data_IF_607078024568
#
_entry.id   IF_607078024568
#
_cell.length_a   1.000
_cell.length_b   1.000
_cell.length_c   1.000
_cell.angle_alpha   90.00
_cell.angle_beta   90.00
_cell.angle_gamma   90.00
#
_symmetry.space_group_name_H-M   'P 1'
#
loop_
_entity.id
_entity.type
_entity.pdbx_description
1 polymer ?
#
# COMPACT_ATOMS: atom_id res chain seq x y z
N UNK A 1 -18.73 74.61 -7.27
CA UNK A 1 -17.73 73.70 -6.63
C UNK A 1 -18.68 72.30 -6.65
N UNK A 2 -17.12 71.55 -7.28
CA UNK A 2 -17.65 70.07 -7.31
C UNK A 2 -16.81 69.24 -6.04
N UNK A 3 -17.20 68.63 -4.94
CA UNK A 3 -16.85 67.77 -4.34
C UNK A 3 -17.03 66.56 -4.67
N UNK A 4 -15.85 66.47 -5.22
CA UNK A 4 -15.10 64.12 -4.93
C UNK A 4 -15.27 63.62 -4.28
N UNK A 5 -15.83 62.82 -3.98
CA UNK A 5 -15.84 62.28 -2.80
C UNK A 5 -15.02 60.61 -3.28
N UNK A 6 -14.00 60.49 -2.98
CA UNK A 6 -13.18 59.54 -3.45
C UNK A 6 -13.48 58.27 -2.39
N UNK A 7 -14.18 57.38 -2.87
CA UNK A 7 -14.29 56.43 -2.67
C UNK A 7 -13.01 55.34 -2.46
N UNK A 8 -12.70 54.90 -1.01
CA UNK A 8 -11.70 54.29 -1.22
C UNK A 8 -12.15 52.50 -1.04
N UNK A 9 -11.91 51.91 -2.03
CA UNK A 9 -12.46 50.30 -1.89
C UNK A 9 -10.99 49.65 -1.29
N UNK A 10 -11.43 49.36 -0.32
CA UNK A 10 -11.04 48.21 0.62
C UNK A 10 -11.36 47.15 0.00
N UNK A 11 -9.77 46.34 -0.87
CA UNK A 11 -10.19 45.24 -1.09
C UNK A 11 -9.26 43.88 -0.16
N UNK A 12 -10.46 43.35 0.25
CA UNK A 12 -10.17 42.36 1.59
C UNK A 12 -9.82 40.91 0.07
N UNK A 13 -8.18 40.82 0.30
CA UNK A 13 -7.81 39.78 0.02
C UNK A 13 -8.17 38.75 0.59
N UNK A 14 -9.06 38.06 0.56
CA UNK A 14 -9.49 36.98 1.26
C UNK A 14 -8.53 35.89 0.40
N UNK A 15 -7.43 35.29 1.36
CA UNK A 15 -6.16 34.81 1.52
C UNK A 15 -6.97 33.46 2.23
N UNK A 16 -7.87 32.49 0.75
CA UNK A 16 -8.19 31.23 0.99
C UNK A 16 -6.59 30.20 1.08
N UNK A 17 -6.45 30.44 2.33
CA UNK A 17 -5.39 28.97 2.96
C UNK A 17 -6.46 28.22 2.68
N UNK A 18 -5.60 27.52 1.35
CA UNK A 18 -6.56 25.93 1.07
C UNK A 18 -5.56 25.39 2.34
N UNK A 19 -5.87 24.81 3.35
CA UNK A 19 -5.46 23.31 4.37
C UNK A 19 -5.34 22.25 3.12
N UNK A 20 -4.14 22.43 2.91
CA UNK A 20 -3.64 21.11 2.48
C UNK A 20 -4.42 19.86 3.57
N UNK A 21 -4.89 19.53 3.32
CA UNK A 21 -5.36 17.92 3.96
C UNK A 21 -3.92 17.33 3.65
N UNK A 22 -3.03 16.75 4.32
CA UNK A 22 -1.97 16.26 4.38
C UNK A 22 -2.64 14.72 3.18
N UNK A 23 -2.07 14.77 2.58
CA UNK A 23 -3.04 13.12 1.92
C UNK A 23 -1.77 12.34 2.70
N UNK A 24 -2.67 11.57 3.08
CA UNK A 24 -2.15 10.46 4.41
C UNK A 24 -1.28 9.32 3.36
N UNK A 25 0.00 9.11 3.12
CA UNK A 25 0.56 8.06 2.93
C UNK A 25 0.24 6.57 2.97
N UNK A 26 1.13 5.71 2.11
CA UNK A 26 0.59 4.53 2.41
C UNK A 26 0.74 3.89 3.74
N UNK A 27 1.97 4.16 4.94
CA UNK A 27 2.34 3.98 6.04
C UNK A 27 0.77 4.75 6.92
N UNK A 28 0.64 5.85 6.68
CA UNK A 28 -0.31 6.67 7.70
C UNK A 28 -1.67 5.97 7.20
N UNK A 29 -1.78 5.70 5.85
CA UNK A 29 -3.38 4.83 5.51
C UNK A 29 -2.91 3.12 6.19
N UNK A 30 -2.19 3.06 6.43
CA UNK A 30 -2.03 1.20 7.09
C UNK A 30 -1.71 1.37 8.71
N UNK A 31 -1.28 2.79 9.23
CA UNK A 31 -1.30 2.74 10.73
C UNK A 31 -2.88 3.06 11.15
N UNK A 32 -3.29 3.98 10.24
CA UNK A 32 -4.59 3.99 10.59
C UNK A 32 -5.75 3.27 10.89
N UNK A 33 -5.51 1.61 10.67
CA UNK A 33 -6.48 1.02 10.10
C UNK A 33 -5.54 -0.06 11.35
N UNK A 34 -7.33 -0.43 11.89
CA UNK A 34 -6.91 -1.83 13.46
C UNK A 34 -6.16 -2.95 12.68
N UNK A 35 -6.84 -3.23 11.42
CA UNK A 35 -6.49 -4.70 10.67
C UNK A 35 -5.52 -4.49 10.25
N UNK A 36 -4.45 -3.96 10.50
CA UNK A 36 -3.14 -3.98 9.77
C UNK A 36 -1.86 -3.36 10.39
N UNK A 37 -2.13 -3.57 12.37
CA UNK A 37 -1.46 -3.33 13.59
C UNK A 37 0.04 -4.12 13.40
N UNK A 38 -0.10 -5.07 13.17
CA UNK A 38 0.99 -6.41 12.86
C UNK A 38 1.95 -5.98 11.47
N UNK A 39 1.09 -4.89 10.58
CA UNK A 39 1.69 -4.87 9.72
C UNK A 39 2.58 -3.99 9.85
N UNK A 40 2.28 -3.11 10.29
CA UNK A 40 3.00 -1.70 10.92
C UNK A 40 3.69 -1.99 11.86
N UNK A 41 3.64 -2.37 12.66
CA UNK A 41 4.97 -3.14 13.75
C UNK A 41 6.44 -3.76 12.52
N UNK A 42 5.57 -4.59 11.60
CA UNK A 42 6.79 -5.17 11.48
C UNK A 42 7.53 -4.09 10.40
N UNK A 43 6.86 -3.80 9.49
CA UNK A 43 7.65 -2.30 8.58
C UNK A 43 8.30 -1.56 9.17
N UNK A 44 7.81 -0.90 10.70
CA UNK A 44 9.00 -0.53 11.49
C UNK A 44 10.06 -1.24 12.29
N UNK A 45 10.17 -2.38 11.89
CA UNK A 45 10.90 -3.59 12.77
C UNK A 45 11.67 -3.57 11.81
N UNK A 46 11.49 -3.33 10.49
CA UNK A 46 12.15 -3.61 9.44
C UNK A 46 13.25 -2.19 8.98
N UNK A 47 12.27 -1.33 9.13
CA UNK A 47 13.12 -0.03 8.83
C UNK A 47 12.46 0.57 7.85
N UNK A 48 11.64 0.27 7.29
CA UNK A 48 11.30 0.89 5.69
C UNK A 48 9.93 1.43 5.47
N UNK A 49 10.01 2.33 6.78
CA UNK A 49 8.97 3.34 6.87
C UNK A 49 8.88 4.04 6.06
N UNK A 50 10.64 4.62 5.67
CA UNK A 50 11.37 5.80 5.34
C UNK A 50 11.08 5.37 3.91
N UNK A 51 10.95 4.87 2.97
CA UNK A 51 11.19 3.74 2.12
C UNK A 51 9.47 3.84 1.58
N UNK A 52 8.68 3.30 2.04
CA UNK A 52 7.42 3.37 1.69
C UNK A 52 6.47 4.55 1.94
N UNK A 53 7.20 5.73 2.68
CA UNK A 53 6.92 6.83 2.71
C UNK A 53 7.62 8.09 1.32
N UNK A 54 8.58 7.33 0.69
CA UNK A 54 9.58 7.90 -0.44
C UNK A 54 8.52 8.20 -1.66
N UNK A 55 8.74 8.53 -2.38
CA UNK A 55 7.86 9.40 -3.55
C UNK A 55 7.57 7.84 -4.67
N UNK A 56 6.43 7.25 -4.22
CA UNK A 56 6.00 6.14 -5.13
C UNK A 56 6.21 6.54 -6.67
N UNK A 57 5.35 5.76 -7.30
CA UNK A 57 3.79 5.25 -7.31
C UNK A 57 4.60 3.70 -6.51
N UNK A 58 3.58 2.93 -5.17
CA UNK A 58 4.03 2.19 -4.68
C UNK A 58 2.12 1.31 -4.90
N UNK A 59 2.59 -0.43 -5.07
CA UNK A 59 1.51 -0.99 -4.55
C UNK A 59 1.80 -1.71 -3.87
N UNK A 60 1.16 -1.30 -2.53
CA UNK A 60 1.44 -2.73 -1.56
C UNK A 60 0.24 -3.41 -1.42
N UNK A 61 0.39 -4.67 -1.52
CA UNK A 61 -0.27 -5.75 -0.55
C UNK A 61 -0.42 -5.96 1.03
N UNK A 62 -1.59 -5.49 0.88
CA UNK A 62 -1.36 -5.56 2.79
C UNK A 62 -1.81 -6.29 3.46
N UNK A 63 -1.54 -7.54 4.12
CA UNK A 63 -1.90 -8.50 5.00
C UNK A 63 -2.47 -7.93 6.06
N UNK A 64 -3.57 -8.46 6.31
CA UNK A 64 -4.21 -7.79 7.44
C UNK A 64 -3.59 -8.99 8.36
N UNK A 65 -4.13 -8.40 10.20
CA UNK A 65 -3.98 -9.36 11.39
C UNK A 65 -4.12 -10.54 11.12
N UNK A 66 -4.98 -10.76 11.03
CA UNK A 66 -5.51 -12.20 10.47
C UNK A 66 -4.92 -13.02 9.83
N UNK A 67 -4.35 -12.38 8.71
CA UNK A 67 -3.69 -13.08 7.54
C UNK A 67 -2.05 -13.43 8.27
N UNK A 68 -1.45 -12.61 8.91
CA UNK A 68 -0.55 -12.97 10.13
C UNK A 68 -0.52 -14.26 10.89
N UNK A 69 -2.01 -14.31 11.29
CA UNK A 69 -2.56 -15.36 12.47
C UNK A 69 -2.60 -16.65 11.59
N UNK A 70 -2.33 -16.72 10.18
CA UNK A 70 -2.47 -17.49 9.66
C UNK A 70 -0.88 -18.43 9.69
N UNK A 71 -0.43 -17.90 9.61
CA UNK A 71 1.55 -18.58 9.79
C UNK A 71 1.40 -19.00 10.70
N UNK A 72 2.27 -20.33 11.04
CA UNK A 72 2.94 -21.38 12.16
C UNK A 72 2.61 -20.25 13.30
N UNK A 73 3.01 -20.47 14.54
CA UNK A 73 2.49 -19.89 15.80
C UNK A 73 4.30 -19.69 16.12
N UNK A 74 4.47 -18.41 16.59
CA UNK A 74 6.29 -18.01 16.84
C UNK A 74 6.58 -17.36 15.46
N UNK A 75 5.88 -17.70 14.28
CA UNK A 75 6.61 -17.53 12.92
C UNK A 75 6.58 -15.59 12.77
N UNK A 76 5.81 -15.05 13.06
CA UNK A 76 5.45 -13.82 13.48
C UNK A 76 6.64 -12.83 14.58
N UNK A 77 6.31 -13.43 15.53
CA UNK A 77 7.32 -13.24 16.50
C UNK A 77 8.98 -12.87 16.03
N UNK A 78 9.23 -14.39 15.71
CA UNK A 78 10.17 -14.87 15.48
C UNK A 78 11.32 -13.72 14.13
N UNK A 79 9.93 -13.45 13.05
CA UNK A 79 10.89 -12.52 12.01
C UNK A 79 10.33 -10.81 12.51
N UNK A 80 10.29 -10.79 13.73
CA UNK A 80 10.00 -9.50 14.18
C UNK A 80 11.53 -8.85 15.39
N UNK A 81 12.15 -10.19 15.50
CA UNK A 81 13.67 -10.24 16.27
C UNK A 81 14.33 -9.61 15.53
N UNK A 82 15.24 -8.45 15.42
CA UNK A 82 16.22 -7.86 14.71
C UNK A 82 17.13 -8.52 14.17
N UNK A 83 17.77 -10.46 14.32
CA UNK A 83 18.45 -10.55 14.17
C UNK A 83 18.03 -11.53 12.76
N UNK A 84 16.26 -11.41 12.77
CA UNK A 84 15.52 -11.63 11.17
C UNK A 84 15.46 -10.51 10.57
N UNK A 85 15.65 -9.46 10.81
CA UNK A 85 15.48 -8.19 9.58
C UNK A 85 15.12 -8.23 8.20
N UNK A 86 16.80 -9.05 8.23
CA UNK A 86 17.00 -9.11 6.47
C UNK A 86 15.63 -10.17 6.06
N UNK A 87 15.14 -10.86 6.53
CA UNK A 87 14.49 -11.90 6.41
C UNK A 87 13.06 -11.37 6.22
N UNK A 88 12.46 -10.12 7.29
CA UNK A 88 11.81 -9.74 7.66
C UNK A 88 11.19 -8.50 6.32
N UNK A 89 12.57 -7.89 5.92
CA UNK A 89 12.87 -6.87 5.12
C UNK A 89 12.03 -7.24 3.72
N UNK A 90 13.23 -8.58 3.55
CA UNK A 90 12.58 -9.74 2.30
C UNK A 90 10.97 -9.73 2.00
N UNK A 91 10.48 -9.80 3.45
CA UNK A 91 9.03 -10.34 3.17
C UNK A 91 8.25 -9.59 2.84
N UNK A 92 8.61 -8.39 3.17
CA UNK A 92 7.76 -7.08 3.25
C UNK A 92 8.04 -6.22 1.39
N UNK A 93 8.88 -6.32 1.24
CA UNK A 93 9.40 -5.64 -0.41
C UNK A 93 8.75 -6.45 -1.37
N UNK A 94 9.21 -7.61 -0.51
CA UNK A 94 7.76 -8.99 -1.54
C UNK A 94 6.46 -8.73 -2.05
N UNK A 95 6.06 -8.00 -0.66
CA UNK A 95 4.64 -7.51 -0.87
C UNK A 95 4.19 -5.76 -1.32
N UNK A 96 5.43 -5.64 -1.90
CA UNK A 96 5.27 -4.13 -2.60
C UNK A 96 6.04 -4.22 -3.89
N UNK A 97 4.81 -3.64 -4.71
CA UNK A 97 5.27 -3.80 -6.00
C UNK A 97 5.68 -2.56 -6.46
N UNK A 98 6.62 -1.98 -7.29
CA UNK A 98 6.69 -0.53 -8.42
C UNK A 98 5.63 -0.45 -9.31
N UNK A 99 5.21 0.66 -9.17
CA UNK A 99 3.97 1.48 -9.82
C UNK A 99 2.69 1.67 -9.12
N UNK A 100 1.68 2.42 -9.36
CA UNK A 100 0.19 2.48 -9.12
C UNK A 100 -0.12 1.16 -10.04
N UNK A 101 -0.55 -0.02 -9.81
CA UNK A 101 -1.64 -0.44 -10.36
C UNK A 101 -3.19 -0.84 -8.78
N UNK A 102 -3.55 -0.05 -9.19
CA UNK A 102 -5.20 -0.40 -8.79
C UNK A 102 -5.95 -1.42 -9.41
N UNK A 103 -6.99 -1.31 -8.94
CA UNK A 103 -7.80 -3.08 -9.33
C UNK A 103 -8.22 -3.07 -10.60
N UNK A 104 -8.31 -2.03 -11.66
CA UNK A 104 -8.64 -1.66 -12.86
C UNK A 104 -7.35 -1.97 -13.65
N UNK A 105 -6.68 -1.61 -13.26
CA UNK A 105 -5.19 -1.99 -13.80
C UNK A 105 -4.80 -3.23 -13.59
N UNK A 106 -4.89 -3.87 -12.77
CA UNK A 106 -4.29 -5.32 -12.22
C UNK A 106 -5.43 -6.28 -13.17
N UNK A 107 -7.05 -5.94 -12.78
CA UNK A 107 -7.66 -6.44 -13.78
C UNK A 107 -7.20 -6.37 -15.12
N UNK A 108 -6.93 -5.17 -16.07
CA UNK A 108 -6.49 -5.20 -17.43
C UNK A 108 -5.47 -5.78 -17.66
N UNK A 109 -4.52 -5.76 -16.82
CA UNK A 109 -3.50 -6.86 -16.50
C UNK A 109 -3.48 -8.38 -17.05
N UNK A 110 -4.34 -8.51 -16.31
CA UNK A 110 -4.84 -10.43 -16.34
C UNK A 110 -5.81 -10.86 -17.59
N UNK A 111 -6.30 -9.63 -18.20
CA UNK A 111 -6.93 -9.82 -19.37
C UNK A 111 -6.00 -9.75 -20.29
N UNK A 112 -4.86 -8.88 -20.53
CA UNK A 112 -4.13 -9.03 -21.20
C UNK A 112 -2.95 -10.27 -21.49
N UNK A 113 -3.15 -10.47 -20.44
CA UNK A 113 -2.54 -11.64 -20.25
C UNK A 113 -2.95 -13.56 -20.24
N UNK A 114 -4.02 -13.15 -20.68
CA UNK A 114 -4.63 -14.60 -20.83
C UNK A 114 -5.66 -15.24 -19.71
N UNK A 115 -5.67 -14.30 -18.39
CA UNK A 115 -6.15 -14.78 -16.87
C UNK A 115 -5.14 -14.76 -16.32
N UNK A 116 -4.00 -14.58 -16.55
CA UNK A 116 -2.82 -14.22 -15.29
C UNK A 116 -1.86 -12.80 -15.62
N UNK A 117 -1.77 -12.41 -14.65
CA UNK A 117 -0.64 -11.18 -14.89
C UNK A 117 0.43 -11.42 -13.78
N UNK A 118 1.77 -11.09 -14.21
CA UNK A 118 2.87 -11.19 -13.61
C UNK A 118 3.05 -9.80 -13.09
N UNK A 119 3.45 -9.90 -11.86
CA UNK A 119 3.82 -8.31 -11.10
C UNK A 119 5.42 -8.57 -10.48
N UNK A 120 5.87 -7.93 -10.77
CA UNK A 120 7.70 -7.97 -10.18
C UNK A 120 7.15 -6.90 -8.74
N UNK A 121 7.55 -7.22 -7.97
CA UNK A 121 7.62 -7.17 -6.38
C UNK A 121 9.56 -6.16 -6.41
N UNK A 122 9.67 -5.01 -5.52
CA UNK A 122 10.33 -4.62 -5.22
C UNK A 122 11.92 -5.07 -4.58
N UNK A 123 11.59 -6.45 -4.11
CA UNK A 123 12.10 -7.55 -3.74
C UNK A 123 12.83 -8.45 -4.99
N UNK A 124 12.45 -7.49 -5.74
CA UNK A 124 13.18 -8.70 -7.46
C UNK A 124 11.96 -9.80 -7.61
N UNK A 125 11.06 -10.72 -6.52
CA UNK A 125 10.56 -11.59 -6.95
C UNK A 125 9.08 -11.18 -7.61
N UNK A 126 8.67 -12.76 -7.99
CA UNK A 126 7.64 -12.12 -9.06
C UNK A 126 5.93 -12.96 -8.22
N UNK A 127 4.98 -12.23 -8.33
CA UNK A 127 3.87 -12.27 -8.10
C UNK A 127 2.73 -12.75 -9.45
N UNK A 128 1.96 -13.58 -9.20
CA UNK A 128 0.83 -13.86 -10.30
C UNK A 128 -0.03 -13.46 -9.73
N UNK A 129 -0.64 -12.69 -10.60
CA UNK A 129 -2.16 -11.99 -10.09
C UNK A 129 -3.20 -12.76 -11.31
N UNK A 130 -4.57 -13.28 -10.61
CA UNK A 130 -5.81 -13.90 -11.50
C UNK A 130 -6.77 -13.78 -10.58
N UNK A 131 -7.75 -13.67 -11.37
CA UNK A 131 -9.24 -13.59 -10.96
C UNK A 131 -9.81 -15.01 -10.76
N UNK A 132 -10.28 -15.49 -9.43
CA UNK A 132 -10.83 -16.43 -9.39
C UNK A 132 -12.56 -16.02 -8.22
N UNK A 133 -13.12 -16.33 -8.72
CA UNK A 133 -14.63 -16.17 -7.97
C UNK A 133 -15.11 -14.63 -7.79
N UNK A 134 -14.40 -13.74 -8.95
CA UNK A 134 -14.90 -12.39 -8.73
C UNK A 134 -14.06 -11.44 -7.89
N UNK A 135 -12.55 -12.60 -7.42
CA UNK A 135 -11.65 -11.65 -6.71
C UNK A 135 -10.33 -11.66 -7.32
N UNK A 136 -9.83 -10.50 -7.02
CA UNK A 136 -8.42 -11.08 -7.51
C UNK A 136 -7.31 -12.16 -6.51
N UNK A 137 -6.98 -12.42 -7.00
CA UNK A 137 -6.23 -13.86 -6.42
C UNK A 137 -5.00 -13.18 -6.80
N UNK A 138 -3.97 -13.28 -5.40
CA UNK A 138 -2.03 -13.45 -5.76
C UNK A 138 -1.53 -14.40 -5.28
N UNK A 139 -0.93 -15.44 -6.29
CA UNK A 139 0.04 -15.95 -5.74
C UNK A 139 1.49 -16.08 -5.63
N UNK A 140 2.06 -16.06 -5.03
CA UNK A 140 3.75 -16.12 -4.83
C UNK A 140 4.38 -17.35 -5.27
N UNK A 141 5.56 -17.18 -5.27
CA UNK A 141 7.03 -17.93 -5.73
C UNK A 141 6.25 -19.48 -5.45
N UNK A 142 6.23 -19.79 -4.52
CA UNK A 142 5.94 -21.24 -3.01
C UNK A 142 4.82 -21.43 -3.91
N UNK A 143 3.64 -20.83 -4.22
CA UNK A 143 2.11 -21.55 -4.76
C UNK A 143 1.38 -20.84 -3.87
N UNK A 144 1.89 -20.33 -2.60
CA UNK A 144 0.55 -19.86 -1.85
C UNK A 144 -0.16 -18.33 -2.42
N UNK A 145 -1.28 -18.48 -2.58
CA UNK A 145 -1.87 -17.84 -2.80
C UNK A 145 -3.21 -16.81 -1.54
N UNK A 146 -3.00 -15.50 -1.87
CA UNK A 146 -3.83 -14.24 -1.03
C UNK A 146 -4.98 -13.77 -2.11
N UNK A 147 -5.67 -13.75 -1.51
CA UNK A 147 -7.13 -13.25 -2.17
C UNK A 147 -7.36 -11.72 -1.56
N UNK A 148 -7.71 -10.53 -2.37
CA UNK A 148 -7.77 -9.68 -2.32
C UNK A 148 -9.01 -9.10 -1.64
N UNK A 149 -9.24 -8.81 -0.15
CA UNK A 149 -10.45 -8.33 0.26
C UNK A 149 -10.89 -6.92 0.89
N UNK A 150 -10.28 -6.23 0.18
CA UNK A 150 -10.44 -4.56 -0.34
C UNK A 150 -9.05 -3.93 -1.26
N UNK A 151 -9.59 -3.13 -1.89
CA UNK A 151 -9.13 -3.11 -2.97
C UNK A 151 -9.13 -1.26 -3.31
N UNK A 152 -8.00 -0.59 -3.74
CA UNK A 152 -8.06 0.79 -4.04
C UNK A 152 -8.31 1.69 -3.00
N UNK A 153 -7.66 1.23 -1.75
CA UNK A 153 -7.04 2.10 -0.60
C UNK A 153 -6.48 3.28 -1.24
N UNK A 154 -6.61 4.36 -1.71
CA UNK A 154 -5.69 5.01 -2.12
C UNK A 154 -5.02 6.04 -1.73
N UNK A 155 -3.55 6.56 -1.54
CA UNK A 155 -2.17 6.98 -0.74
C UNK A 155 -1.52 8.32 -1.87
N UNK A 156 -1.47 8.71 -0.82
CA UNK A 156 -0.63 9.77 -1.72
C UNK A 156 0.52 9.52 -2.79
N UNK A 157 1.35 8.35 -2.43
CA UNK A 157 2.31 8.15 -2.91
C UNK A 157 2.09 6.20 -3.48
N UNK A 158 0.67 6.24 -3.20
CA UNK A 158 0.32 4.70 -4.15
C UNK A 158 -0.76 4.07 -3.68
N UNK A 159 -0.67 2.91 -3.56
CA UNK A 159 -2.41 2.05 -3.94
C UNK A 159 -2.04 0.93 -2.49
N UNK A 160 -3.16 0.30 -1.84
CA UNK A 160 -3.07 -0.29 -1.05
C UNK A 160 -4.28 -1.78 -1.36
N UNK A 161 -4.32 -3.00 -1.67
CA UNK A 161 -4.70 -3.82 -1.95
C UNK A 161 -4.76 -4.58 -0.40
N UNK A 162 -5.57 -5.02 0.24
CA UNK A 162 -6.02 -5.66 1.52
C UNK A 162 -5.50 -6.99 0.76
N UNK A 163 -5.38 -8.24 1.66
CA UNK A 163 -5.24 -9.31 1.64
C UNK A 163 -5.40 -10.12 2.68
N UNK A 164 -5.71 -11.63 2.47
CA UNK A 164 -6.37 -12.01 3.57
C UNK A 164 -5.06 -13.11 3.87
N UNK A 165 -3.93 -13.26 3.49
CA UNK A 165 -2.97 -14.05 3.67
C UNK A 165 -1.23 -13.64 3.51
N UNK A 166 -0.14 -13.84 4.02
CA UNK A 166 0.80 -13.46 3.78
C UNK A 166 1.17 -13.98 2.43
N UNK A 167 2.08 -13.65 1.67
CA UNK A 167 2.64 -13.90 0.64
C UNK A 167 4.31 -14.30 0.66
N UNK A 168 4.90 -15.39 0.75
CA UNK A 168 6.76 -15.56 0.89
C UNK A 168 7.22 -15.61 -0.18
N UNK A 169 8.26 -15.07 -0.17
CA UNK A 169 9.40 -15.62 -1.37
C UNK A 169 10.03 -16.54 -0.84
N UNK A 170 10.37 -17.28 -2.20
CA UNK A 170 11.09 -18.56 -2.16
C UNK A 170 12.32 -18.38 -1.27
#
# INVERSE_FOLDING_TARGET
>A
MKKIIAGLFVFVAVLSTKANAQQKDIVDVAAGSPAHTTLVAAVKAAGLVETLKGKGPFTVFAPTNDAFGKLPAGTVETLLKPENKGMLTGILTYHVVAGKLDAKAVGAAIKAGGGKAELTTVAGGKLTASVENGKVKITDAKGNSAYVTAADLNASNGVIHVIDSVLLPK
#
